data_IF_848297889236
#
_entry.id   IF_848297889236
#
_cell.length_a   1.000
_cell.length_b   1.000
_cell.length_c   1.000
_cell.angle_alpha   90.00
_cell.angle_beta   90.00
_cell.angle_gamma   90.00
#
_symmetry.space_group_name_H-M   'P 1'
#
loop_
_entity.id
_entity.type
_entity.pdbx_description
1 polymer ?
#
# COMPACT_ATOMS: atom_id res chain seq x y z
N UNK A 1 -25.32 -23.57 34.39
CA UNK A 1 -24.36 -22.78 34.18
C UNK A 1 -23.91 -23.08 32.84
N UNK A 2 -23.18 -24.04 32.41
CA UNK A 2 -23.05 -24.41 31.01
C UNK A 2 -23.21 -23.49 29.68
N UNK A 3 -24.75 -23.62 30.15
CA UNK A 3 -25.14 -23.58 28.21
C UNK A 3 -25.13 -21.98 28.70
N UNK A 4 -25.20 -21.29 29.07
CA UNK A 4 -25.21 -19.26 28.99
C UNK A 4 -23.98 -18.97 28.96
N UNK A 5 -22.68 -19.40 29.19
CA UNK A 5 -21.35 -19.45 28.73
C UNK A 5 -21.41 -19.65 27.31
N UNK A 6 -21.71 -20.93 26.51
CA UNK A 6 -21.62 -21.21 25.50
C UNK A 6 -22.64 -20.25 24.43
N UNK A 7 -23.59 -19.49 25.07
CA UNK A 7 -24.36 -18.64 24.31
C UNK A 7 -23.92 -17.51 24.40
N UNK A 8 -22.79 -16.90 25.21
CA UNK A 8 -22.58 -15.25 25.06
C UNK A 8 -21.25 -15.61 24.57
N UNK A 9 -20.37 -16.75 24.46
CA UNK A 9 -19.10 -17.19 23.37
C UNK A 9 -19.47 -17.26 22.06
N UNK A 10 -20.65 -17.39 21.81
CA UNK A 10 -20.95 -17.34 20.08
C UNK A 10 -21.43 -16.25 19.87
N UNK A 11 -22.19 -15.09 20.70
CA UNK A 11 -22.54 -13.79 20.38
C UNK A 11 -21.24 -12.44 20.00
N UNK A 12 -20.33 -12.77 21.08
CA UNK A 12 -19.13 -12.35 20.95
C UNK A 12 -18.19 -12.54 19.86
N UNK A 13 -18.31 -14.17 18.97
CA UNK A 13 -17.78 -14.34 17.90
C UNK A 13 -18.50 -13.82 16.67
N UNK A 14 -20.09 -13.73 17.08
CA UNK A 14 -20.33 -13.12 15.40
C UNK A 14 -20.22 -11.39 15.48
N UNK A 15 -20.50 -11.09 16.51
CA UNK A 15 -19.71 -9.56 16.91
C UNK A 15 -18.34 -9.44 15.70
N UNK A 16 -17.68 -10.10 16.74
CA UNK A 16 -15.96 -10.03 16.00
C UNK A 16 -16.26 -10.32 14.38
N UNK A 17 -16.77 -10.88 14.15
CA UNK A 17 -17.05 -11.50 12.84
C UNK A 17 -17.78 -10.36 11.73
N UNK A 18 -18.59 -10.08 12.50
CA UNK A 18 -19.32 -8.78 12.16
C UNK A 18 -18.42 -7.58 11.94
N UNK A 19 -17.52 -7.34 12.54
CA UNK A 19 -16.95 -5.93 13.01
C UNK A 19 -15.41 -6.39 11.71
N UNK A 20 -15.08 -7.72 11.55
CA UNK A 20 -13.89 -7.71 10.52
C UNK A 20 -14.73 -7.89 8.72
N UNK A 21 -16.08 -8.49 8.95
CA UNK A 21 -16.42 -8.39 7.60
C UNK A 21 -16.46 -6.51 7.28
N UNK A 22 -16.89 -5.53 8.50
CA UNK A 22 -17.03 -4.56 8.06
C UNK A 22 -16.04 -3.67 7.52
N UNK A 23 -14.43 -3.56 8.34
CA UNK A 23 -13.48 -3.43 8.18
C UNK A 23 -13.02 -4.47 6.74
N UNK A 24 -12.96 -5.12 6.30
CA UNK A 24 -12.53 -6.29 4.83
C UNK A 24 -13.66 -5.04 3.73
N UNK A 25 -14.74 -4.39 4.21
CA UNK A 25 -15.54 -3.76 3.47
C UNK A 25 -15.02 -2.09 3.48
N UNK A 26 -13.93 -1.69 4.08
CA UNK A 26 -13.63 -0.46 4.16
C UNK A 26 -12.24 -0.49 3.24
N UNK A 27 -11.64 -1.78 3.84
CA UNK A 27 -10.21 -2.13 2.53
C UNK A 27 -10.81 -2.32 1.13
N UNK A 28 -11.64 -2.72 0.69
CA UNK A 28 -12.07 -3.21 -0.11
C UNK A 28 -12.50 -1.45 -0.99
N UNK A 29 -13.40 -0.80 -0.23
CA UNK A 29 -13.92 0.13 -0.54
C UNK A 29 -12.31 1.64 -0.80
N UNK A 30 -11.84 1.68 -0.09
CA UNK A 30 -10.50 2.04 -0.32
C UNK A 30 -9.79 1.74 -1.70
N UNK A 31 -9.29 0.64 -1.65
CA UNK A 31 -8.91 0.18 -2.44
C UNK A 31 -9.29 0.11 -3.94
N UNK A 32 -10.98 0.33 -4.36
CA UNK A 32 -11.72 0.57 -5.52
C UNK A 32 -11.34 2.29 -5.77
N UNK A 33 -11.71 2.90 -4.74
CA UNK A 33 -11.49 4.23 -4.82
C UNK A 33 -10.05 4.82 -4.87
N UNK A 34 -8.93 3.90 -4.77
CA UNK A 34 -7.67 4.56 -5.32
C UNK A 34 -6.94 5.11 -3.95
N UNK A 35 -7.65 4.86 -2.76
CA UNK A 35 -6.92 5.07 -1.79
C UNK A 35 -6.09 4.06 -1.14
N UNK A 36 -5.54 4.72 -0.70
CA UNK A 36 -4.38 3.87 0.34
C UNK A 36 -4.00 4.23 1.82
N UNK A 37 -3.77 3.70 2.90
CA UNK A 37 -3.30 4.17 4.29
C UNK A 37 -1.34 4.72 3.76
N UNK A 38 -1.87 6.03 4.38
CA UNK A 38 -0.41 6.61 4.73
C UNK A 38 0.81 5.08 5.90
N UNK A 39 0.05 4.56 6.65
CA UNK A 39 0.67 3.51 7.01
C UNK A 39 1.69 2.36 6.43
N UNK A 40 2.83 2.86 6.23
CA UNK A 40 4.25 2.12 6.02
C UNK A 40 3.72 0.76 4.79
N UNK A 41 4.47 0.45 3.60
CA UNK A 41 4.54 -0.64 3.26
C UNK A 41 3.65 -2.28 4.12
N UNK A 42 4.27 -2.53 5.44
CA UNK A 42 4.22 -3.40 6.41
C UNK A 42 2.69 -3.21 6.66
N UNK A 43 1.71 -2.59 7.13
CA UNK A 43 0.47 -2.31 7.43
C UNK A 43 -0.74 -2.78 6.51
N UNK A 44 -0.35 -2.08 5.11
CA UNK A 44 -1.31 -1.99 4.19
C UNK A 44 -2.16 -3.26 3.73
N UNK A 45 -1.95 -4.60 4.11
CA UNK A 45 -2.47 -5.34 3.82
C UNK A 45 -2.41 -6.38 4.97
N UNK A 46 -1.29 -6.23 6.03
CA UNK A 46 -0.88 -7.19 6.30
C UNK A 46 -1.85 -6.97 7.95
N UNK A 47 -2.56 -5.60 8.01
CA UNK A 47 -3.53 -5.63 9.29
C UNK A 47 -5.17 -6.38 9.40
N UNK A 48 -5.36 -6.41 8.01
CA UNK A 48 -6.86 -6.87 7.53
C UNK A 48 -6.50 -8.23 7.47
N UNK A 49 -5.39 -8.73 6.84
CA UNK A 49 -4.88 -9.85 6.88
C UNK A 49 -4.85 -11.25 8.17
N UNK A 50 -3.76 -10.40 9.14
CA UNK A 50 -3.52 -10.65 10.40
C UNK A 50 -5.20 -10.75 11.40
N UNK A 51 -5.49 -9.82 11.34
CA UNK A 51 -7.37 -9.76 11.93
C UNK A 51 -8.10 -10.93 11.18
N UNK A 52 -7.98 -11.57 9.73
CA UNK A 52 -9.16 -12.46 9.83
C UNK A 52 -8.23 -13.76 9.79
N UNK A 53 -6.86 -13.99 9.88
CA UNK A 53 -6.40 -15.44 10.55
C UNK A 53 -6.84 -15.60 12.20
N UNK A 54 -6.27 -13.93 12.46
CA UNK A 54 -6.71 -14.35 14.66
C UNK A 54 -8.39 -14.93 14.69
N UNK A 55 -9.19 -14.17 14.02
CA UNK A 55 -10.55 -14.91 13.47
C UNK A 55 -10.64 -15.91 13.75
N UNK A 56 -10.62 -16.22 12.11
CA UNK A 56 -10.15 -17.97 11.87
C UNK A 56 -9.98 -18.82 13.22
N UNK A 57 -8.74 -18.35 13.76
CA UNK A 57 -8.15 -19.36 15.02
C UNK A 57 -9.28 -19.33 15.82
N UNK A 58 -9.59 -18.07 16.54
CA UNK A 58 -10.65 -18.53 17.60
C UNK A 58 -12.29 -19.05 16.99
N UNK A 59 -12.78 -18.62 15.93
CA UNK A 59 -13.78 -19.53 15.03
C UNK A 59 -13.58 -20.94 15.69
N UNK A 60 -12.40 -21.50 15.09
CA UNK A 60 -11.89 -23.24 15.12
C UNK A 60 -11.53 -23.18 16.73
N UNK A 61 -11.09 -22.65 17.64
CA UNK A 61 -11.42 -23.57 18.96
C UNK A 61 -12.04 -23.11 19.42
N UNK A 62 -13.26 -22.21 19.57
CA UNK A 62 -14.66 -21.74 20.12
C UNK A 62 -15.78 -23.02 19.49
N UNK A 63 -15.11 -23.34 18.57
CA UNK A 63 -16.17 -24.07 17.35
C UNK A 63 -15.73 -25.86 17.57
N UNK A 64 -16.23 -27.20 18.30
CA UNK A 64 -15.76 -28.06 17.80
C UNK A 64 -16.00 -28.28 17.01
N UNK A 65 -17.08 -28.39 16.00
CA UNK A 65 -17.65 -28.87 14.66
C UNK A 65 -16.49 -28.43 13.32
N UNK A 66 -15.55 -27.46 13.41
CA UNK A 66 -14.62 -26.82 12.42
C UNK A 66 -13.28 -27.05 13.02
N UNK A 67 -12.61 -28.02 14.58
CA UNK A 67 -11.86 -28.26 14.41
C UNK A 67 -11.09 -29.08 13.41
N UNK A 68 -11.72 -30.04 12.52
CA UNK A 68 -11.59 -30.38 10.96
C UNK A 68 -10.81 -29.64 9.87
N UNK A 69 -11.27 -28.09 10.44
CA UNK A 69 -10.95 -27.55 9.10
C UNK A 69 -9.61 -26.63 9.79
N UNK A 70 -9.14 -26.66 10.76
CA UNK A 70 -8.30 -26.37 11.40
C UNK A 70 -6.62 -26.90 10.30
N UNK A 71 -6.68 -27.58 10.13
CA UNK A 71 -5.51 -28.09 9.59
C UNK A 71 -5.79 -27.27 7.71
N UNK A 72 -6.59 -27.11 7.36
CA UNK A 72 -6.64 -26.14 6.11
C UNK A 72 -6.52 -24.60 6.21
N UNK A 73 -6.90 -24.08 7.27
CA UNK A 73 -6.66 -22.79 7.74
C UNK A 73 -5.42 -22.45 7.85
N UNK A 74 -4.59 -23.50 8.66
CA UNK A 74 -3.39 -23.11 8.81
C UNK A 74 -2.32 -23.62 8.05
N UNK A 75 -2.79 -24.09 6.53
CA UNK A 75 -1.96 -24.31 5.55
C UNK A 75 -1.95 -23.05 5.18
N UNK A 76 -3.35 -22.47 4.98
CA UNK A 76 -3.53 -21.39 4.26
C UNK A 76 -2.90 -20.57 4.62
N UNK A 77 -2.88 -20.12 6.16
CA UNK A 77 -2.14 -19.20 7.12
C UNK A 77 -0.48 -19.28 6.02
N UNK A 78 -0.46 -20.48 6.70
CA UNK A 78 1.52 -20.30 6.30
C UNK A 78 1.73 -19.97 4.52
N UNK A 79 0.76 -20.13 3.72
CA UNK A 79 0.94 -19.72 2.52
C UNK A 79 1.00 -18.77 2.25
N UNK A 80 -0.27 -18.03 2.79
CA UNK A 80 -0.42 -16.38 2.94
C UNK A 80 0.97 -15.93 3.35
N UNK A 81 1.61 -16.33 4.45
CA UNK A 81 2.86 -15.84 5.35
C UNK A 81 4.08 -15.85 4.31
N UNK A 82 3.82 -17.22 3.76
CA UNK A 82 5.15 -17.27 2.78
C UNK A 82 5.38 -16.22 1.31
N UNK A 83 3.94 -16.33 1.03
CA UNK A 83 3.68 -15.71 -0.13
C UNK A 83 3.88 -14.07 0.11
N UNK A 84 3.59 -13.34 1.52
CA UNK A 84 3.85 -12.07 1.97
C UNK A 84 5.57 -11.75 2.12
N UNK A 85 6.14 -12.87 2.68
CA UNK A 85 7.83 -12.56 2.84
C UNK A 85 8.14 -12.33 1.48
N UNK A 86 7.56 -13.47 0.51
CA UNK A 86 8.38 -13.00 -1.06
C UNK A 86 8.09 -11.60 -1.17
N UNK A 87 7.21 -10.86 -0.84
CA UNK A 87 6.68 -9.54 -1.25
C UNK A 87 7.81 -8.28 -0.71
N UNK A 88 8.39 -9.17 0.87
CA UNK A 88 9.09 -8.12 1.47
C UNK A 88 10.63 -8.04 0.97
N UNK A 89 11.11 -9.02 -0.21
CA UNK A 89 12.32 -8.69 -0.60
C UNK A 89 12.38 -8.60 -1.64
N UNK A 90 11.01 -7.92 -2.76
CA UNK A 90 10.54 -7.03 -3.73
C UNK A 90 10.53 -5.52 -2.70
N UNK A 91 11.76 -4.40 -2.07
CA UNK A 91 11.77 -3.60 -1.68
C UNK A 91 11.52 -2.29 -1.99
N UNK A 92 10.12 -1.99 -2.09
CA UNK A 92 9.52 -0.69 -2.27
C UNK A 92 10.35 0.51 -1.03
N UNK A 93 10.67 1.31 -1.58
CA UNK A 93 11.21 2.64 -0.86
C UNK A 93 10.15 3.72 -0.78
N UNK A 94 10.68 4.51 0.08
CA UNK A 94 9.29 5.91 0.23
C UNK A 94 10.52 6.91 -0.04
N UNK A 95 9.86 7.86 -0.25
CA UNK A 95 10.09 9.29 -0.34
C UNK A 95 8.93 10.14 0.28
N UNK A 96 9.22 11.32 1.21
CA UNK A 96 8.04 12.20 0.83
C UNK A 96 8.65 13.25 0.74
N UNK A 97 7.45 14.41 -0.04
CA UNK A 97 7.95 16.06 -0.43
C UNK A 97 7.13 16.93 -0.13
N UNK A 98 7.14 17.44 1.03
CA UNK A 98 6.11 18.37 1.66
C UNK A 98 6.35 20.02 0.37
N UNK A 99 4.62 20.06 0.23
CA UNK A 99 4.46 21.51 -0.60
C UNK A 99 5.51 22.76 0.26
N UNK A 100 5.41 23.61 -0.38
CA UNK A 100 6.22 24.84 -0.08
C UNK A 100 5.36 25.69 1.21
N UNK A 101 4.11 25.65 1.92
CA UNK A 101 3.46 25.80 2.79
C UNK A 101 2.48 24.70 3.24
N UNK A 102 3.34 23.35 3.05
CA UNK A 102 2.75 22.20 3.81
C UNK A 102 1.83 21.66 3.90
N UNK A 103 0.58 22.49 2.81
CA UNK A 103 -0.63 21.86 2.47
C UNK A 103 -0.63 20.61 2.28
N UNK A 104 -0.14 20.44 1.09
CA UNK A 104 -0.09 19.19 0.68
C UNK A 104 1.21 18.40 0.50
N UNK A 105 1.15 16.83 0.67
CA UNK A 105 2.28 16.14 0.91
C UNK A 105 2.40 14.91 -0.53
N UNK A 106 3.57 15.16 -1.37
CA UNK A 106 3.99 13.94 -2.20
C UNK A 106 4.19 12.68 -1.45
N UNK A 107 4.12 11.84 -1.61
CA UNK A 107 4.53 10.71 -1.36
C UNK A 107 4.99 9.64 -2.83
N UNK A 108 6.15 9.71 -2.84
CA UNK A 108 6.95 8.62 -4.02
C UNK A 108 7.41 7.58 -3.42
N UNK A 109 6.68 6.66 -3.99
CA UNK A 109 7.13 4.82 -3.94
C UNK A 109 7.21 4.66 -5.10
N UNK A 110 8.70 4.18 -4.50
CA UNK A 110 9.61 3.60 -5.71
C UNK A 110 10.93 2.30 -5.23
N UNK A 111 10.61 1.49 -6.68
CA UNK A 111 11.43 0.08 -6.70
C UNK A 111 12.53 0.13 -7.70
N UNK A 112 13.60 -0.38 -7.70
CA UNK A 112 14.14 -1.36 -8.88
C UNK A 112 14.28 -2.48 -9.10
N UNK A 113 14.44 -2.80 -10.48
CA UNK A 113 14.54 -4.64 -11.21
C UNK A 113 15.58 -4.30 -12.06
N UNK A 114 16.45 -5.40 -12.20
CA UNK A 114 17.53 -5.66 -12.61
C UNK A 114 17.12 -6.67 -13.30
N UNK A 115 16.50 -6.65 -14.87
CA UNK A 115 16.91 -7.50 -15.95
C UNK A 115 17.55 -7.58 -16.93
N UNK A 116 19.22 -7.20 -17.18
CA UNK A 116 19.54 -6.67 -18.09
C UNK A 116 20.19 -5.34 -17.89
N UNK A 117 19.06 -4.62 -17.96
CA UNK A 117 18.78 -3.29 -17.58
C UNK A 117 18.30 -3.13 -16.25
N UNK A 118 18.71 -1.93 -15.24
CA UNK A 118 18.13 -1.48 -14.37
C UNK A 118 16.89 -0.39 -14.58
N UNK A 119 15.91 -0.90 -14.30
CA UNK A 119 14.55 -0.02 -15.01
C UNK A 119 13.39 0.23 -12.78
N UNK A 120 13.65 1.57 -12.70
CA UNK A 120 12.96 2.33 -12.20
C UNK A 120 11.68 2.70 -11.73
N UNK A 121 10.84 1.93 -11.10
CA UNK A 121 9.11 2.13 -11.34
C UNK A 121 8.99 3.07 -9.98
N UNK A 122 8.08 4.06 -10.38
CA UNK A 122 7.62 5.03 -9.42
C UNK A 122 6.03 5.40 -9.20
N UNK A 123 5.29 5.55 -7.83
CA UNK A 123 4.15 5.14 -7.84
C UNK A 123 3.99 6.56 -7.16
N UNK A 124 3.24 7.61 -7.45
CA UNK A 124 2.76 8.78 -7.07
C UNK A 124 1.67 8.73 -5.78
N UNK A 125 1.95 9.55 -5.26
CA UNK A 125 0.45 9.65 -3.97
C UNK A 125 0.54 11.24 -3.57
N UNK A 126 -0.94 11.29 -3.82
CA UNK A 126 -1.01 12.48 -3.02
C UNK A 126 -1.40 12.28 -0.90
N UNK A 127 -0.89 13.19 -0.20
CA UNK A 127 -1.65 13.09 1.21
C UNK A 127 -1.97 14.54 1.58
N UNK A 128 -2.79 14.76 2.36
CA UNK A 128 -3.02 15.76 3.20
C UNK A 128 -2.90 15.31 4.23
N UNK A 129 -2.11 16.63 4.78
CA UNK A 129 -1.38 16.51 6.43
C UNK A 129 -2.97 16.26 7.39
N UNK A 130 -3.64 16.40 7.55
CA UNK A 130 -4.51 16.02 8.21
C UNK A 130 -5.34 14.47 8.16
N UNK A 131 -4.97 13.81 6.84
CA UNK A 131 -5.77 12.39 6.52
C UNK A 131 -4.64 11.62 7.00
N UNK A 132 -5.12 10.04 7.05
CA UNK A 132 -4.49 8.89 7.47
C UNK A 132 -4.18 8.08 6.22
N UNK A 133 -4.40 8.63 4.89
CA UNK A 133 -4.61 7.89 3.32
C UNK A 133 -3.78 9.35 2.95
N UNK A 134 -3.73 8.14 1.60
CA UNK A 134 -2.78 8.94 0.14
C UNK A 134 -3.79 8.52 -0.37
N UNK A 135 -4.04 9.68 -1.69
CA UNK A 135 -4.49 9.28 -3.03
C UNK A 135 -3.23 8.45 -3.87
N UNK A 136 -3.98 7.53 -4.80
CA UNK A 136 -2.69 7.58 -6.18
C UNK A 136 -3.10 8.74 -6.91
N UNK A 137 -1.87 8.89 -7.96
CA UNK A 137 -2.14 9.69 -8.62
C UNK A 137 -1.36 9.22 -9.91
N UNK A 138 0.03 8.69 -10.24
CA UNK A 138 0.18 8.38 -11.36
C UNK A 138 0.96 7.15 -10.91
N UNK A 139 1.70 6.66 -12.02
CA UNK A 139 3.11 5.96 -12.05
C UNK A 139 3.85 6.41 -13.12
N UNK A 140 5.27 6.15 -12.96
CA UNK A 140 6.32 6.52 -13.63
C UNK A 140 7.12 5.18 -13.93
N UNK A 141 7.87 4.85 -15.05
CA UNK A 141 8.92 3.80 -15.40
C UNK A 141 9.84 4.60 -15.42
N UNK A 142 11.28 4.12 -15.58
CA UNK A 142 12.58 5.02 -15.96
C UNK A 142 13.11 3.90 -16.21
N UNK A 143 13.48 3.67 -17.62
CA UNK A 143 14.89 2.39 -17.70
C UNK A 143 16.20 3.26 -17.97
N UNK A 144 17.22 2.65 -16.98
CA UNK A 144 18.53 3.67 -17.28
C UNK A 144 19.62 2.11 -17.59
N UNK A 145 20.13 2.39 -19.18
CA UNK A 145 21.12 1.95 -19.69
C UNK A 145 22.24 1.79 -18.56
N UNK A 146 22.82 0.22 -18.88
CA UNK A 146 24.38 -0.20 -18.19
C UNK A 146 25.21 0.86 -18.32
N UNK A 147 25.56 1.98 -19.28
CA UNK A 147 26.43 2.81 -19.48
C UNK A 147 25.88 4.06 -19.10
N UNK A 148 24.63 4.16 -18.86
CA UNK A 148 24.40 5.71 -18.19
C UNK A 148 23.93 5.46 -16.36
N UNK A 149 24.18 4.17 -15.82
CA UNK A 149 24.46 4.09 -14.73
C UNK A 149 25.15 5.13 -13.53
N UNK A 150 26.79 5.37 -14.16
CA UNK A 150 27.14 6.53 -13.49
C UNK A 150 26.74 7.51 -13.23
N UNK A 151 25.58 8.38 -14.33
CA UNK A 151 24.69 9.37 -14.39
C UNK A 151 23.75 9.20 -13.61
N UNK A 152 23.16 7.94 -13.33
CA UNK A 152 21.96 7.52 -12.73
C UNK A 152 21.92 6.53 -11.73
N UNK A 153 22.94 6.61 -10.44
CA UNK A 153 23.16 5.12 -9.79
C UNK A 153 21.76 4.77 -8.86
N UNK A 154 20.92 5.67 -8.86
CA UNK A 154 19.81 5.41 -7.98
C UNK A 154 18.48 5.83 -8.11
N UNK A 155 17.45 5.44 -7.79
CA UNK A 155 16.32 5.84 -8.03
C UNK A 155 15.84 7.66 -7.73
N UNK A 156 16.47 8.13 -6.60
CA UNK A 156 16.07 9.41 -6.38
C UNK A 156 16.71 9.99 -7.59
N UNK A 157 18.26 10.25 -8.23
CA UNK A 157 19.02 10.66 -8.98
C UNK A 157 18.18 10.60 -10.61
N UNK A 158 17.48 9.40 -10.74
CA UNK A 158 16.53 9.06 -11.68
C UNK A 158 15.53 10.19 -12.17
N UNK A 159 14.94 10.05 -11.17
CA UNK A 159 13.96 10.79 -10.95
C UNK A 159 14.22 12.46 -10.94
N UNK A 160 15.07 13.05 -10.32
CA UNK A 160 15.56 14.12 -10.33
C UNK A 160 14.92 14.58 -8.87
N UNK A 161 14.92 13.55 -7.60
CA UNK A 161 13.53 14.05 -6.56
C UNK A 161 13.99 15.24 -5.58
N UNK A 162 15.98 14.51 -5.67
CA UNK A 162 17.05 15.12 -4.62
C UNK A 162 16.60 17.06 -4.94
N UNK A 163 16.06 17.66 -6.42
CA UNK A 163 15.47 19.12 -5.88
C UNK A 163 14.80 19.19 -7.20
N UNK A 164 13.31 18.86 -6.10
CA UNK A 164 11.85 19.00 -7.23
C UNK A 164 12.00 20.39 -6.95
N UNK A 165 11.42 20.98 -8.25
CA UNK A 165 11.09 22.55 -7.97
C UNK A 165 9.19 22.45 -8.00
N UNK A 166 8.75 22.92 -6.62
CA UNK A 166 7.11 23.30 -6.73
C UNK A 166 7.09 24.70 -7.65
N UNK A 167 6.27 24.41 -8.98
CA UNK A 167 5.69 25.56 -9.31
C UNK A 167 4.66 26.38 -8.54
N UNK A 168 3.74 25.36 -8.06
CA UNK A 168 2.60 25.80 -6.75
C UNK A 168 2.75 25.14 -5.85
N UNK A 169 1.73 25.03 -4.77
CA UNK A 169 1.14 23.67 -3.92
C UNK A 169 1.19 22.60 -4.53
N UNK A 170 0.33 23.17 -5.50
CA UNK A 170 -0.49 21.75 -6.51
C UNK A 170 0.41 21.45 -7.74
N UNK A 171 1.46 21.54 -7.49
CA UNK A 171 2.18 21.33 -8.94
C UNK A 171 3.51 21.21 -8.89
N UNK A 172 4.37 20.07 -8.90
CA UNK A 172 6.03 19.97 -8.61
C UNK A 172 6.59 19.70 -10.11
N UNK A 173 7.67 20.01 -10.40
CA UNK A 173 8.41 19.54 -11.68
C UNK A 173 9.70 18.70 -11.08
N UNK A 174 10.05 17.66 -11.92
CA UNK A 174 10.81 16.46 -11.86
C UNK A 174 11.80 17.03 -12.87
N UNK A 175 12.95 16.88 -12.31
CA UNK A 175 14.03 16.47 -14.03
C UNK A 175 14.45 15.26 -13.97
N UNK A 176 14.07 14.98 -14.64
CA UNK A 176 14.12 13.21 -14.81
C UNK A 176 15.51 12.89 -16.00
N UNK A 177 15.98 11.72 -16.11
CA UNK A 177 16.58 11.04 -16.95
C UNK A 177 15.83 11.32 -18.26
N UNK A 178 14.76 11.59 -18.94
CA UNK A 178 14.32 11.35 -20.25
C UNK A 178 13.69 12.85 -19.99
N UNK A 179 13.79 13.53 -19.50
CA UNK A 179 13.31 15.29 -19.63
C UNK A 179 12.54 15.47 -18.31
N UNK A 180 11.85 16.16 -18.32
CA UNK A 180 11.36 17.41 -17.96
C UNK A 180 9.90 16.74 -17.30
N UNK A 181 9.34 15.96 -16.14
CA UNK A 181 8.34 15.40 -15.98
C UNK A 181 7.52 16.35 -15.27
N UNK A 182 6.44 17.17 -14.75
CA UNK A 182 5.03 17.73 -13.95
C UNK A 182 4.69 16.85 -13.96
N UNK A 183 4.24 16.74 -12.42
CA UNK A 183 3.00 16.21 -11.81
C UNK A 183 2.06 17.24 -10.93
N UNK A 184 1.00 17.07 -11.49
CA UNK A 184 -0.31 17.99 -11.00
C UNK A 184 -0.66 17.18 -9.59
N UNK A 185 -1.03 17.58 -8.72
CA UNK A 185 -1.55 17.42 -7.11
C UNK A 185 -2.87 18.04 -6.77
N UNK A 186 -3.87 17.33 -7.95
CA UNK A 186 -5.11 18.15 -7.77
C UNK A 186 -6.27 17.27 -7.27
N UNK A 187 -6.61 18.19 -5.90
CA UNK A 187 -7.54 17.28 -5.31
C UNK A 187 -8.92 17.27 -5.71
N UNK A 188 -9.36 17.77 -7.13
CA UNK A 188 -9.98 17.66 -7.87
C UNK A 188 -10.24 16.63 -9.06
N UNK A 189 -11.30 15.68 -9.29
CA UNK A 189 -11.69 14.89 -10.16
C UNK A 189 -11.45 14.85 -11.13
N UNK A 190 -9.76 14.51 -12.03
CA UNK A 190 -9.61 14.46 -13.71
C UNK A 190 -10.02 13.09 -13.89
N UNK A 191 -11.62 13.64 -14.01
CA UNK A 191 -11.90 11.90 -15.20
C UNK A 191 -12.09 12.22 -16.22
N UNK A 192 -10.59 12.70 -16.98
CA UNK A 192 -10.60 12.54 -18.23
C UNK A 192 -8.85 12.57 -18.61
N UNK A 193 -8.55 11.03 -18.14
CA UNK A 193 -7.04 10.64 -19.17
C UNK A 193 -7.86 9.54 -20.00
N UNK A 194 -8.32 9.71 -21.05
CA UNK A 194 -8.20 8.48 -21.87
C UNK A 194 -7.16 8.18 -22.23
N UNK A 195 -6.58 6.78 -22.38
CA UNK A 195 -5.61 6.14 -22.65
C UNK A 195 -5.88 6.37 -24.77
#
# INVERSE_FOLDING_TARGET
>A
MRIRAAVEGKKGTILLLLLLLAMNAVFIFMHVNHYEFYIQPLARWNIPLLLNMSALTVAVLVSRKWRRFSIIISILGMFLVAFRMWGLIMGWNYATIESPKGTETLVIKYRDAIHGERTYFYQFYQSSRLTITMEYLTVLDLMVPNDEFDIYPNAKRTLGSDHPIWLSETEVKFHTKDGPFTLIIDNGYSKDRKF
#
